data_IF_179622426960
#
_entry.id   IF_179622426960
#
_cell.length_a   1.000
_cell.length_b   1.000
_cell.length_c   1.000
_cell.angle_alpha   90.00
_cell.angle_beta   90.00
_cell.angle_gamma   90.00
#
_symmetry.space_group_name_H-M   'P 1'
#
loop_
_entity.id
_entity.type
_entity.pdbx_description
1 polymer ?
#
# COMPACT_ATOMS: atom_id res chain seq x y z
N UNK A 1 4.84 11.73 -50.00
CA UNK A 1 4.57 12.87 -50.96
C UNK A 1 3.15 12.96 -51.38
N UNK A 2 2.28 13.57 -50.93
CA UNK A 2 0.81 13.87 -51.23
C UNK A 2 0.84 15.31 -52.75
N UNK A 3 0.11 14.96 -53.26
CA UNK A 3 -0.02 15.95 -54.55
C UNK A 3 -1.20 16.89 -54.01
N UNK A 4 -0.27 18.25 -54.13
CA UNK A 4 -1.45 19.36 -54.38
C UNK A 4 -2.44 19.63 -54.99
N UNK A 5 -3.68 20.14 -54.65
CA UNK A 5 -4.88 20.26 -55.45
C UNK A 5 -4.65 20.78 -57.23
N UNK A 6 -3.32 21.43 -57.42
CA UNK A 6 -3.04 22.27 -58.88
C UNK A 6 -2.83 21.07 -59.51
N UNK A 7 -1.70 20.48 -58.84
CA UNK A 7 -0.92 19.23 -59.83
C UNK A 7 -1.98 17.79 -59.78
N UNK A 8 -2.84 17.38 -58.87
CA UNK A 8 -4.08 16.52 -59.41
C UNK A 8 -4.87 16.83 -60.05
N UNK A 9 -5.09 18.50 -60.26
CA UNK A 9 -6.15 18.55 -61.44
C UNK A 9 -5.49 18.43 -62.61
N UNK A 10 -3.75 18.71 -62.89
CA UNK A 10 -3.42 18.76 -64.17
C UNK A 10 -2.58 17.37 -64.66
N UNK A 11 -2.77 16.75 -63.93
CA UNK A 11 -2.37 14.84 -63.86
C UNK A 11 -3.19 14.15 -64.29
N UNK A 12 -4.79 14.69 -63.83
CA UNK A 12 -5.98 13.88 -64.39
C UNK A 12 -6.28 13.25 -65.92
N UNK A 13 -6.62 14.55 -66.81
CA UNK A 13 -5.89 14.41 -67.89
C UNK A 13 -5.13 13.92 -68.51
N UNK A 14 -3.71 14.39 -68.43
CA UNK A 14 -2.68 13.59 -69.12
C UNK A 14 -2.80 11.82 -68.66
N UNK A 15 -3.72 11.11 -67.66
CA UNK A 15 -3.45 9.80 -67.10
C UNK A 15 -4.60 9.27 -67.24
N UNK A 16 -5.22 8.51 -68.21
CA UNK A 16 -6.87 8.08 -68.27
C UNK A 16 -7.03 6.71 -67.54
N UNK A 17 -5.86 6.16 -67.38
CA UNK A 17 -5.86 4.71 -66.38
C UNK A 17 -6.20 4.83 -65.15
N UNK A 18 -7.01 6.15 -64.43
CA UNK A 18 -6.95 6.19 -62.71
C UNK A 18 -8.64 5.17 -62.33
N UNK A 19 -8.55 4.59 -61.32
CA UNK A 19 -9.71 4.36 -60.42
C UNK A 19 -10.86 5.19 -60.94
N UNK A 20 -12.07 4.98 -61.07
CA UNK A 20 -13.48 6.11 -61.24
C UNK A 20 -13.12 6.80 -59.84
N UNK A 21 -13.23 6.09 -58.97
CA UNK A 21 -13.17 6.39 -57.36
C UNK A 21 -11.94 7.38 -57.05
N UNK A 22 -11.03 7.65 -57.61
CA UNK A 22 -10.06 8.23 -57.60
C UNK A 22 -9.89 9.51 -57.99
N UNK A 23 -10.59 9.51 -59.82
CA UNK A 23 -10.43 10.69 -60.26
C UNK A 23 -11.24 11.86 -60.12
N UNK A 24 -12.22 11.40 -59.22
CA UNK A 24 -13.29 12.76 -58.73
C UNK A 24 -13.12 12.73 -57.20
N UNK A 25 -12.26 12.04 -56.69
CA UNK A 25 -12.29 12.35 -55.33
C UNK A 25 -11.87 13.38 -54.95
N UNK A 26 -12.39 14.46 -53.85
CA UNK A 26 -12.33 15.64 -52.96
C UNK A 26 -10.65 15.29 -52.08
N UNK A 27 -10.09 14.40 -52.51
CA UNK A 27 -9.06 14.29 -51.41
C UNK A 27 -7.57 13.90 -52.22
N UNK A 28 -6.65 14.73 -52.43
CA UNK A 28 -5.58 14.66 -53.17
C UNK A 28 -4.72 12.92 -53.02
N UNK A 29 -4.29 12.26 -53.94
CA UNK A 29 -3.21 11.17 -53.27
C UNK A 29 -1.93 11.65 -53.08
N UNK A 30 -1.52 10.31 -52.34
CA UNK A 30 -0.01 9.65 -52.12
C UNK A 30 0.69 9.81 -53.52
N UNK A 31 1.71 10.60 -54.20
CA UNK A 31 2.14 10.05 -55.61
C UNK A 31 3.24 8.72 -55.18
N UNK A 32 3.71 9.31 -53.90
CA UNK A 32 4.79 8.11 -53.48
C UNK A 32 4.86 7.91 -52.15
N UNK A 33 5.56 6.95 -51.41
CA UNK A 33 5.81 6.58 -49.69
C UNK A 33 7.09 7.22 -49.71
N UNK A 34 7.16 7.79 -48.87
CA UNK A 34 8.61 7.76 -48.11
C UNK A 34 9.59 7.19 -48.15
N UNK A 35 9.64 5.88 -48.52
CA UNK A 35 10.99 4.99 -49.28
C UNK A 35 10.87 5.39 -50.60
N UNK A 36 9.96 5.32 -51.23
CA UNK A 36 9.46 5.75 -52.61
C UNK A 36 10.58 7.47 -53.03
N UNK A 37 10.16 8.39 -52.49
CA UNK A 37 10.95 9.51 -52.40
C UNK A 37 12.67 9.22 -52.21
N UNK A 38 12.44 8.39 -51.49
CA UNK A 38 13.95 8.52 -50.86
C UNK A 38 15.18 7.97 -51.65
N UNK A 39 14.20 6.45 -52.61
CA UNK A 39 14.89 6.06 -53.81
C UNK A 39 15.39 6.99 -54.69
N UNK A 40 14.13 7.83 -55.30
CA UNK A 40 13.48 8.79 -56.29
C UNK A 40 15.10 9.98 -56.19
N UNK A 41 14.93 10.40 -54.78
CA UNK A 41 15.94 11.25 -54.62
C UNK A 41 17.25 11.03 -55.29
N UNK A 42 17.62 9.76 -54.87
CA UNK A 42 19.27 9.57 -55.33
C UNK A 42 19.32 9.38 -56.59
N UNK A 43 18.44 8.87 -57.67
CA UNK A 43 18.82 9.25 -58.82
C UNK A 43 18.23 10.27 -59.84
N UNK A 44 17.54 10.85 -58.90
CA UNK A 44 17.05 12.40 -60.15
C UNK A 44 17.99 13.24 -59.59
N UNK A 45 18.49 14.50 -60.67
CA UNK A 45 19.44 15.01 -61.13
C UNK A 45 18.70 16.61 -60.15
N UNK A 46 17.69 16.80 -59.63
CA UNK A 46 17.40 18.18 -59.17
C UNK A 46 17.49 18.79 -58.52
N UNK A 47 17.75 19.76 -57.96
CA UNK A 47 18.05 20.98 -56.84
C UNK A 47 17.40 20.07 -55.50
N UNK A 48 16.27 19.82 -55.56
CA UNK A 48 15.28 19.13 -54.96
C UNK A 48 15.68 18.02 -53.99
N UNK A 49 16.02 17.13 -55.23
CA UNK A 49 16.21 15.94 -54.98
C UNK A 49 17.59 15.84 -54.11
N UNK A 50 18.36 16.48 -54.32
CA UNK A 50 19.70 16.42 -53.96
C UNK A 50 19.59 17.10 -52.41
N UNK A 51 19.09 18.01 -52.43
CA UNK A 51 18.63 18.52 -50.90
C UNK A 51 18.04 17.39 -50.01
N UNK A 52 16.84 17.00 -50.13
CA UNK A 52 16.25 15.66 -49.91
C UNK A 52 16.94 14.66 -49.49
N UNK A 53 17.82 14.51 -50.35
CA UNK A 53 18.67 12.62 -50.15
C UNK A 53 19.68 13.16 -49.59
N UNK A 54 20.30 14.53 -49.26
CA UNK A 54 20.99 14.99 -48.01
C UNK A 54 20.88 15.16 -46.62
N UNK A 55 19.43 15.55 -47.15
CA UNK A 55 18.68 15.39 -45.52
C UNK A 55 18.82 14.14 -45.04
N UNK A 56 17.67 13.44 -45.69
CA UNK A 56 17.91 11.54 -45.49
C UNK A 56 18.87 10.99 -45.05
N UNK A 57 20.39 11.47 -45.19
CA UNK A 57 21.50 10.47 -45.05
C UNK A 57 21.59 11.72 -43.48
N UNK A 58 21.77 12.71 -43.24
CA UNK A 58 21.41 13.35 -42.41
C UNK A 58 20.94 12.37 -41.21
N UNK A 59 19.50 12.32 -41.27
CA UNK A 59 18.85 11.81 -40.66
C UNK A 59 19.35 10.47 -39.94
N UNK A 60 19.58 9.73 -40.91
CA UNK A 60 20.40 8.55 -40.72
C UNK A 60 21.46 8.29 -39.94
N UNK A 61 22.16 9.47 -40.37
CA UNK A 61 23.65 9.73 -39.33
C UNK A 61 23.19 9.49 -38.04
N UNK A 62 21.89 10.87 -37.88
CA UNK A 62 21.70 11.01 -36.33
C UNK A 62 20.95 9.95 -35.92
N UNK A 63 20.27 9.41 -36.25
CA UNK A 63 19.90 7.69 -35.74
C UNK A 63 20.93 6.71 -35.07
N UNK A 64 22.02 6.69 -36.45
CA UNK A 64 22.92 5.71 -35.69
C UNK A 64 23.06 6.38 -34.53
N UNK A 65 24.14 7.48 -34.53
CA UNK A 65 24.83 8.17 -33.61
C UNK A 65 23.78 8.07 -31.73
N UNK A 66 22.34 8.11 -32.38
CA UNK A 66 21.55 8.38 -31.49
C UNK A 66 21.61 6.91 -30.92
N UNK A 67 21.73 5.84 -31.47
CA UNK A 67 21.15 4.19 -30.57
C UNK A 67 22.27 3.93 -30.70
N UNK A 68 24.18 4.26 -30.99
CA UNK A 68 25.34 4.45 -30.31
C UNK A 68 25.62 4.45 -29.39
N UNK A 69 24.79 5.78 -29.44
CA UNK A 69 25.21 6.63 -27.55
C UNK A 69 24.43 6.03 -26.82
N UNK A 70 23.35 5.82 -26.91
CA UNK A 70 21.92 4.94 -25.75
C UNK A 70 22.18 3.77 -25.25
N UNK A 71 23.78 2.74 -25.97
CA UNK A 71 24.10 1.53 -25.56
C UNK A 71 24.22 1.71 -24.36
N UNK A 72 25.19 2.30 -23.99
CA UNK A 72 25.69 2.39 -22.74
C UNK A 72 24.94 2.78 -21.69
N UNK A 73 23.62 3.45 -21.98
CA UNK A 73 22.19 4.04 -20.86
C UNK A 73 21.73 2.78 -21.30
N UNK A 74 21.52 1.97 -21.95
CA UNK A 74 20.53 0.49 -22.15
C UNK A 74 21.62 -0.28 -21.25
N UNK A 75 22.71 -0.62 -21.44
CA UNK A 75 23.41 -1.44 -20.10
C UNK A 75 23.02 -1.33 -18.77
N UNK A 76 23.43 0.16 -18.94
CA UNK A 76 23.15 0.72 -17.09
C UNK A 76 21.49 0.46 -16.14
N UNK A 77 20.53 0.47 -17.22
CA UNK A 77 19.68 0.24 -16.85
C UNK A 77 18.94 -1.26 -16.94
N UNK A 78 19.70 -1.68 -16.94
CA UNK A 78 19.67 -3.52 -17.48
C UNK A 78 20.21 -4.27 -16.24
N UNK A 79 21.53 -3.60 -15.70
CA UNK A 79 22.26 -3.73 -14.41
C UNK A 79 21.13 -3.32 -13.33
N UNK A 80 20.81 -2.02 -13.56
CA UNK A 80 19.97 -1.15 -12.49
C UNK A 80 19.01 -2.23 -12.10
N UNK A 81 18.21 -2.94 -13.24
CA UNK A 81 17.29 -3.83 -13.16
C UNK A 81 16.95 -4.79 -12.93
N UNK A 82 18.30 -5.41 -12.71
CA UNK A 82 18.89 -6.80 -12.37
C UNK A 82 19.45 -6.46 -10.35
N UNK A 83 19.79 -5.27 -10.13
CA UNK A 83 20.22 -5.30 -8.76
C UNK A 83 19.00 -4.73 -8.02
N UNK A 84 17.90 -4.20 -8.70
CA UNK A 84 16.53 -3.96 -8.13
C UNK A 84 15.59 -5.07 -8.04
N UNK A 85 15.80 -6.39 -9.40
CA UNK A 85 15.66 -7.11 -8.72
C UNK A 85 15.59 -8.11 -7.35
N UNK A 86 17.34 -7.99 -6.89
CA UNK A 86 18.09 -8.60 -5.65
C UNK A 86 17.06 -8.35 -4.43
N UNK A 87 17.62 -6.96 -4.74
CA UNK A 87 16.62 -5.95 -3.32
C UNK A 87 15.08 -6.09 -2.94
N UNK A 88 14.25 -5.97 -3.81
CA UNK A 88 13.35 -6.51 -4.16
C UNK A 88 12.94 -8.17 -3.16
N UNK A 89 13.88 -9.09 -3.84
CA UNK A 89 13.57 -10.54 -3.03
C UNK A 89 14.27 -10.77 -2.21
N UNK A 90 14.89 -9.63 -1.49
CA UNK A 90 15.84 -9.74 -0.35
C UNK A 90 14.82 -9.20 0.56
N UNK A 91 13.96 -8.27 0.50
CA UNK A 91 12.66 -7.55 1.34
C UNK A 91 11.91 -8.24 1.49
N UNK A 92 11.43 -9.35 0.60
CA UNK A 92 10.15 -10.53 0.70
C UNK A 92 10.85 -11.17 1.35
N UNK A 93 12.12 -11.71 1.71
CA UNK A 93 12.28 -12.69 2.67
C UNK A 93 12.49 -12.26 3.81
N UNK A 94 12.49 -10.92 4.16
CA UNK A 94 13.13 -10.04 5.26
C UNK A 94 12.03 -9.95 5.88
N UNK A 95 10.62 -9.48 5.58
CA UNK A 95 9.02 -9.11 5.42
C UNK A 95 8.74 -10.80 5.69
N UNK A 96 8.51 -11.77 5.34
CA UNK A 96 8.58 -12.95 5.43
C UNK A 96 9.14 -13.61 7.20
N UNK A 97 10.41 -13.09 7.47
CA UNK A 97 10.88 -13.16 9.01
C UNK A 97 10.39 -12.02 9.90
N UNK A 98 9.89 -11.56 9.21
CA UNK A 98 9.76 -10.14 10.47
C UNK A 98 8.17 -10.59 10.50
N UNK A 99 7.15 -11.62 9.85
CA UNK A 99 5.50 -11.87 10.10
C UNK A 99 5.92 -13.20 10.95
N UNK A 100 6.78 -13.86 10.69
CA UNK A 100 7.08 -14.97 11.66
C UNK A 100 7.22 -14.35 13.17
N UNK A 101 8.17 -13.73 13.01
CA UNK A 101 8.79 -12.75 14.70
C UNK A 101 7.99 -12.12 15.33
N UNK A 102 6.49 -11.43 14.59
CA UNK A 102 5.58 -10.75 14.91
C UNK A 102 4.21 -12.23 15.39
N UNK A 103 4.29 -13.36 14.96
CA UNK A 103 3.67 -14.65 15.52
C UNK A 103 4.48 -15.18 16.38
N UNK A 104 5.23 -15.46 16.81
CA UNK A 104 6.11 -16.04 17.82
C UNK A 104 5.88 -14.62 18.99
N UNK A 105 6.08 -13.73 19.17
CA UNK A 105 5.75 -12.83 19.79
C UNK A 105 4.44 -12.80 20.29
N UNK A 106 3.70 -12.88 19.55
CA UNK A 106 2.09 -13.00 19.58
C UNK A 106 1.51 -13.67 20.94
N UNK A 107 2.45 -15.00 20.27
CA UNK A 107 2.36 -16.59 20.80
C UNK A 107 2.49 -16.56 22.29
N UNK A 108 4.15 -15.87 22.74
CA UNK A 108 4.35 -15.72 24.17
C UNK A 108 3.87 -14.57 24.75
N UNK A 109 3.33 -13.62 24.19
CA UNK A 109 2.11 -12.64 24.74
C UNK A 109 1.14 -13.10 25.29
N UNK A 110 0.65 -13.83 24.26
CA UNK A 110 -0.99 -14.76 24.77
C UNK A 110 -0.87 -15.80 26.23
N UNK A 111 0.52 -16.06 26.24
CA UNK A 111 1.16 -17.25 27.39
C UNK A 111 1.22 -16.84 28.48
N UNK A 112 1.73 -15.63 28.48
CA UNK A 112 1.97 -14.61 29.56
C UNK A 112 0.63 -14.05 30.42
N UNK A 113 -0.20 -13.74 29.13
CA UNK A 113 -1.33 -12.83 29.68
C UNK A 113 -1.76 -13.79 30.49
N UNK A 114 -1.96 -15.10 29.59
CA UNK A 114 -2.56 -16.22 30.51
C UNK A 114 -2.35 -16.32 32.07
N UNK A 115 -1.10 -16.32 32.53
CA UNK A 115 -0.61 -16.44 33.84
C UNK A 115 -1.06 -15.29 34.69
N UNK A 116 -1.26 -14.12 33.99
CA UNK A 116 -1.75 -12.72 34.73
C UNK A 116 -3.13 -12.54 35.39
N UNK A 117 -3.92 -13.57 34.32
CA UNK A 117 -5.51 -13.76 34.81
C UNK A 117 -5.53 -14.88 35.95
N UNK A 118 -4.46 -15.91 35.55
CA UNK A 118 -4.61 -16.79 36.87
C UNK A 118 -4.02 -15.73 37.99
N UNK A 119 -3.29 -15.17 37.86
CA UNK A 119 -2.71 -14.68 39.06
C UNK A 119 -3.63 -13.21 39.65
N UNK A 120 -4.59 -12.25 38.64
CA UNK A 120 -5.43 -11.82 39.22
C UNK A 120 -6.76 -12.09 39.28
N UNK A 121 -7.00 -13.56 39.41
CA UNK A 121 -8.31 -14.16 39.59
C UNK A 121 -7.49 -14.88 41.45
N UNK A 122 -6.48 -15.20 41.18
CA UNK A 122 -6.23 -15.94 42.63
C UNK A 122 -6.06 -14.60 43.66
N UNK A 123 -5.58 -13.12 43.43
CA UNK A 123 -5.80 -12.32 43.88
C UNK A 123 -7.22 -11.94 44.46
N UNK A 124 -7.89 -12.11 43.74
CA UNK A 124 -9.05 -11.48 43.68
C UNK A 124 -9.88 -12.96 44.82
N UNK A 125 -9.09 -14.41 45.05
CA UNK A 125 -10.24 -15.33 45.54
C UNK A 125 -9.41 -15.09 47.01
N UNK A 126 -8.36 -14.72 47.32
CA UNK A 126 -7.74 -14.38 48.41
C UNK A 126 -8.12 -13.44 49.24
N UNK A 127 -8.61 -12.27 48.19
CA UNK A 127 -8.95 -10.87 49.02
C UNK A 127 -10.93 -11.31 49.83
N UNK A 128 -11.52 -12.40 48.60
CA UNK A 128 -12.48 -13.02 48.84
C UNK A 128 -12.80 -13.89 50.48
N UNK A 129 -11.71 -14.54 50.54
CA UNK A 129 -11.34 -15.59 51.74
C UNK A 129 -11.20 -14.49 53.08
N UNK A 130 -10.48 -13.96 52.60
CA UNK A 130 -10.46 -13.08 54.16
C UNK A 130 -11.23 -11.93 54.78
N UNK A 131 -12.00 -11.67 53.70
CA UNK A 131 -13.77 -10.88 53.91
C UNK A 131 -14.78 -12.09 54.57
N UNK A 132 -14.90 -13.30 54.18
CA UNK A 132 -14.96 -14.03 54.53
C UNK A 132 -15.42 -14.99 55.47
N UNK A 133 -13.87 -14.90 56.10
CA UNK A 133 -13.36 -14.94 57.24
C UNK A 133 -13.52 -14.20 58.44
N UNK A 134 -13.48 -12.76 58.29
CA UNK A 134 -13.51 -11.30 58.47
C UNK A 134 -15.25 -11.22 59.17
N UNK A 135 -15.73 -12.05 57.53
CA UNK A 135 -17.85 -11.94 58.32
C UNK A 135 -17.89 -12.86 59.22
N UNK A 136 -17.08 -13.99 59.25
CA UNK A 136 -17.45 -14.81 59.98
C UNK A 136 -17.15 -14.94 61.48
N UNK A 137 -15.84 -14.28 61.43
CA UNK A 137 -15.45 -13.56 62.70
C UNK A 137 -16.82 -12.50 63.53
N UNK A 138 -17.21 -11.81 62.85
CA UNK A 138 -18.04 -10.91 62.99
C UNK A 138 -19.59 -11.51 63.54
N UNK A 139 -20.24 -13.13 62.80
CA UNK A 139 -21.20 -13.29 63.05
C UNK A 139 -20.82 -14.34 64.30
N UNK A 140 -19.46 -15.08 64.67
CA UNK A 140 -19.11 -15.50 65.71
C UNK A 140 -18.85 -14.79 66.56
N UNK A 141 -18.52 -13.31 66.84
CA UNK A 141 -18.59 -12.28 67.51
C UNK A 141 -19.81 -12.14 68.14
N UNK A 142 -20.98 -11.23 67.13
CA UNK A 142 -22.30 -11.14 67.38
C UNK A 142 -23.06 -12.57 67.60
N UNK A 143 -23.06 -13.53 67.59
CA UNK A 143 -23.43 -14.62 68.46
C UNK A 143 -23.35 -14.90 69.83
N UNK A 144 -21.61 -14.91 69.86
CA UNK A 144 -21.07 -15.36 71.24
C UNK A 144 -20.67 -14.30 72.45
N UNK A 145 -20.82 -13.32 71.68
CA UNK A 145 -20.36 -12.01 72.59
C UNK A 145 -21.60 -11.51 72.85
N UNK A 146 -22.65 -10.70 71.76
CA UNK A 146 -23.49 -9.95 71.65
C UNK A 146 -25.01 -10.42 72.34
N UNK A 147 -25.23 -12.03 71.64
CA UNK A 147 -26.57 -12.19 72.14
C UNK A 147 -26.77 -12.36 73.73
N UNK A 148 -25.45 -13.25 74.15
CA UNK A 148 -25.53 -13.12 75.98
C UNK A 148 -25.76 -11.63 76.19
N UNK A 149 -25.57 -10.94 75.99
CA UNK A 149 -25.47 -10.02 76.60
C UNK A 149 -26.94 -8.86 76.80
N UNK A 150 -27.46 -9.32 75.57
CA UNK A 150 -29.10 -9.35 75.07
C UNK A 150 -30.01 -9.36 76.16
N UNK A 151 -29.94 -10.55 77.00
CA UNK A 151 -30.85 -10.75 77.83
C UNK A 151 -30.78 -10.07 79.26
N UNK A 152 -29.80 -9.28 79.52
CA UNK A 152 -29.76 -8.31 80.87
C UNK A 152 -30.34 -7.05 80.66
N UNK A 153 -30.72 -6.58 79.19
CA UNK A 153 -30.97 -5.16 79.41
C UNK A 153 -32.01 -4.77 78.21
N UNK A 154 -32.89 -4.65 77.97
CA UNK A 154 -33.75 -3.82 76.98
C UNK A 154 -33.06 -2.67 75.81
N UNK A 155 -32.87 -3.85 74.81
CA UNK A 155 -32.05 -2.82 73.28
C UNK A 155 -32.60 -3.68 71.99
N UNK A 156 -33.50 -2.82 71.50
CA UNK A 156 -34.45 -3.42 70.66
C UNK A 156 -33.47 -3.42 69.00
N UNK A 157 -32.75 -4.61 69.04
CA UNK A 157 -31.89 -4.64 67.93
C UNK A 157 -33.06 -4.85 66.31
N UNK A 158 -32.63 -3.63 65.87
CA UNK A 158 -33.10 -3.49 63.89
C UNK A 158 -32.38 -4.08 63.18
N UNK A 159 -33.25 -4.99 62.18
CA UNK A 159 -32.80 -5.69 61.19
C UNK A 159 -31.67 -5.33 60.55
N UNK A 160 -30.18 -6.04 60.19
CA UNK A 160 -29.22 -5.73 59.30
C UNK A 160 -29.23 -5.14 58.11
N UNK A 161 -29.57 -3.41 58.01
CA UNK A 161 -29.92 -3.11 56.81
C UNK A 161 -29.90 -1.63 56.27
N UNK A 162 -29.08 -0.81 57.00
CA UNK A 162 -28.57 0.59 56.88
C UNK A 162 -27.44 0.51 58.05
N UNK A 163 -25.73 0.39 57.31
CA UNK A 163 -25.03 1.20 58.21
C UNK A 163 -25.02 2.62 57.83
N UNK A 164 -25.79 3.41 59.00
CA UNK A 164 -25.62 4.75 58.52
C UNK A 164 -24.01 5.12 58.86
N UNK A 165 -22.88 5.66 58.06
CA UNK A 165 -21.61 5.93 58.38
C UNK A 165 -21.68 7.43 58.59
N UNK A 166 -21.32 7.28 59.97
CA UNK A 166 -20.87 9.17 60.57
C UNK A 166 -19.98 9.75 59.66
N UNK A 167 -19.33 10.78 59.05
CA UNK A 167 -18.39 11.44 59.00
C UNK A 167 -17.48 11.44 60.12
N UNK A 168 -16.35 11.38 59.71
CA UNK A 168 -14.88 12.23 60.69
C UNK A 168 -14.77 11.06 61.49
N UNK A 169 -13.36 10.58 61.01
CA UNK A 169 -11.78 9.93 61.48
C UNK A 169 -10.84 10.50 60.19
N UNK A 170 -10.34 11.37 59.92
CA UNK A 170 -9.16 11.56 59.61
C UNK A 170 -8.11 11.05 60.19
N UNK A 171 -7.03 9.91 60.10
CA UNK A 171 -6.22 10.37 59.72
C UNK A 171 -5.61 8.28 59.20
N UNK A 172 -4.30 8.64 58.84
CA UNK A 172 -3.12 7.73 58.58
C UNK A 172 -3.04 6.47 58.33
N UNK A 173 -2.36 6.15 57.02
CA UNK A 173 -1.20 5.12 56.95
C UNK A 173 -0.58 5.55 55.85
N UNK A 174 0.82 5.75 55.67
CA UNK A 174 1.52 5.93 54.67
C UNK A 174 1.22 5.08 53.41
#
# INVERSE_FOLDING_TARGET
FQLSKQEWKELIPIWDKFPENIKHSPATPFAFTEQGVAMLSSVLHSDIAIKVNISIMRAFVAVRNYVANNVSVLKEIEELKKENKLFHSTITELRKDIDLLKQSERKRLKEENKWDTVVTLADRLIHQQEITELSLYGTVIAECIIQPFSRQSYIKLLPIGKIFVRPGYKKFCN
#
